data_IF_501623289036
#
_entry.id   IF_501623289036
#
_cell.length_a   1.000
_cell.length_b   1.000
_cell.length_c   1.000
_cell.angle_alpha   90.00
_cell.angle_beta   90.00
_cell.angle_gamma   90.00
#
_symmetry.space_group_name_H-M   'P 1'
#
loop_
_entity.id
_entity.type
_entity.pdbx_description
1 polymer ?
#
# COMPACT_ATOMS: atom_id res chain seq x y z
N UNK A 1 -22.36 -10.90 -34.66
CA UNK A 1 -22.62 -10.49 -33.77
C UNK A 1 -22.44 -11.97 -31.99
N UNK A 2 -21.38 -12.79 -32.58
CA UNK A 2 -21.35 -14.02 -31.31
C UNK A 2 -19.82 -13.31 -30.78
N UNK A 3 -18.66 -12.99 -31.68
CA UNK A 3 -17.77 -13.29 -31.07
C UNK A 3 -17.59 -11.71 -30.51
N UNK A 4 -18.07 -10.67 -30.65
CA UNK A 4 -18.27 -9.57 -29.72
C UNK A 4 -18.90 -10.11 -27.93
N UNK A 5 -20.07 -10.83 -28.17
CA UNK A 5 -20.38 -11.84 -26.80
C UNK A 5 -19.28 -12.80 -26.39
N UNK A 6 -18.54 -12.98 -26.93
CA UNK A 6 -17.47 -13.98 -26.33
C UNK A 6 -16.39 -13.38 -26.00
N UNK A 7 -15.78 -12.10 -26.37
CA UNK A 7 -14.72 -11.66 -25.62
C UNK A 7 -15.19 -10.89 -24.59
N UNK A 8 -16.46 -10.75 -24.63
CA UNK A 8 -17.13 -9.59 -23.32
C UNK A 8 -17.44 -10.54 -22.01
N UNK A 9 -17.70 -11.54 -22.54
CA UNK A 9 -17.69 -12.84 -21.74
C UNK A 9 -16.51 -13.47 -20.78
N UNK A 10 -15.37 -13.08 -21.40
CA UNK A 10 -14.00 -13.56 -21.41
C UNK A 10 -13.28 -12.63 -20.74
N UNK A 11 -13.83 -11.76 -20.56
CA UNK A 11 -13.47 -9.92 -20.43
C UNK A 11 -13.63 -9.99 -18.77
N UNK A 12 -15.15 -10.16 -18.65
CA UNK A 12 -16.23 -10.25 -17.29
C UNK A 12 -15.71 -11.21 -16.49
N UNK A 13 -15.25 -12.50 -17.22
CA UNK A 13 -14.94 -13.82 -16.08
C UNK A 13 -13.41 -13.23 -15.34
N UNK A 14 -12.84 -12.28 -16.12
CA UNK A 14 -11.43 -11.99 -15.35
C UNK A 14 -11.70 -10.66 -14.44
N UNK A 15 -12.63 -9.90 -14.10
CA UNK A 15 -13.24 -8.81 -13.14
C UNK A 15 -13.85 -9.55 -12.57
N UNK A 16 -13.32 -9.06 -10.92
CA UNK A 16 -13.67 -9.06 -9.38
C UNK A 16 -15.19 -8.76 -9.02
N UNK A 17 -15.74 -10.14 -8.64
CA UNK A 17 -16.91 -10.73 -8.56
C UNK A 17 -17.28 -10.33 -6.75
N UNK A 18 -15.96 -9.75 -6.37
CA UNK A 18 -16.38 -9.94 -4.34
C UNK A 18 -16.75 -8.73 -4.39
N UNK A 19 -18.35 -8.75 -3.81
CA UNK A 19 -19.09 -7.73 -3.51
C UNK A 19 -18.67 -6.71 -2.19
N UNK A 20 -18.58 -5.98 -2.20
CA UNK A 20 -17.97 -4.92 -1.15
C UNK A 20 -18.90 -3.46 -1.20
N UNK A 21 -18.87 -3.69 0.26
CA UNK A 21 -19.97 -3.32 0.94
C UNK A 21 -19.96 -1.65 1.32
N UNK A 22 -18.77 -1.47 0.66
CA UNK A 22 -18.32 0.19 1.42
C UNK A 22 -19.62 1.36 0.36
N UNK A 23 -19.91 2.24 1.11
CA UNK A 23 -20.29 3.16 -0.07
C UNK A 23 -19.64 3.93 -0.76
N UNK A 24 -20.48 4.16 -1.86
CA UNK A 24 -19.47 5.04 -3.22
C UNK A 24 -18.91 6.74 -2.39
N UNK A 25 -19.64 6.84 -2.04
CA UNK A 25 -19.54 8.03 -1.43
C UNK A 25 -18.50 8.38 -0.72
N UNK A 26 -18.30 7.92 0.32
CA UNK A 26 -17.28 7.54 1.18
C UNK A 26 -16.10 7.09 0.34
N UNK A 27 -15.57 6.48 -0.72
CA UNK A 27 -14.71 6.43 -1.66
C UNK A 27 -14.44 7.68 -1.77
N UNK A 28 -15.27 8.28 -3.17
CA UNK A 28 -15.08 9.71 -3.56
C UNK A 28 -14.93 10.46 -3.11
N UNK A 29 -15.13 10.84 -1.68
CA UNK A 29 -15.32 11.51 -0.71
C UNK A 29 -13.17 11.60 -0.03
N UNK A 30 -13.26 10.10 0.19
CA UNK A 30 -11.32 10.00 0.56
C UNK A 30 -10.79 10.20 -0.72
N UNK A 31 -11.18 9.79 -2.16
CA UNK A 31 -9.97 10.44 -3.06
C UNK A 31 -10.23 12.09 -3.16
N UNK A 32 -11.25 12.46 -2.96
CA UNK A 32 -11.34 13.75 -3.50
C UNK A 32 -10.35 14.50 -2.07
N UNK A 33 -10.14 13.92 -0.90
CA UNK A 33 -9.24 15.02 0.44
C UNK A 33 -8.03 14.31 -0.13
N UNK A 34 -8.09 12.89 -0.57
CA UNK A 34 -6.32 12.63 -0.72
C UNK A 34 -6.11 13.33 -2.31
N UNK A 35 -6.84 13.58 -2.77
CA UNK A 35 -6.19 14.62 -4.05
C UNK A 35 -6.00 15.99 -3.97
N UNK A 36 -6.81 16.45 -3.24
CA UNK A 36 -6.50 17.94 -2.59
C UNK A 36 -5.25 18.27 -1.72
N UNK A 37 -5.02 17.21 -0.89
CA UNK A 37 -3.82 17.26 -0.17
C UNK A 37 -2.62 16.82 -0.46
N UNK A 38 -3.12 15.87 -1.30
CA UNK A 38 -1.56 15.21 -1.90
C UNK A 38 -0.95 15.95 -3.30
N UNK A 39 -2.38 16.71 -3.73
CA UNK A 39 -1.87 17.94 -4.27
C UNK A 39 -0.91 19.02 -4.05
N UNK A 40 -1.80 19.50 -3.06
CA UNK A 40 -0.90 20.28 -2.10
C UNK A 40 0.56 20.37 -1.85
N UNK A 41 0.52 19.02 -1.20
CA UNK A 41 1.73 18.45 -0.34
C UNK A 41 2.78 17.70 -1.54
N UNK A 42 2.59 17.77 -2.89
CA UNK A 42 3.32 17.03 -3.78
C UNK A 42 3.80 18.62 -4.44
N UNK A 43 3.03 19.51 -4.52
CA UNK A 43 3.46 20.77 -5.34
C UNK A 43 4.17 21.75 -4.11
N UNK A 44 3.77 21.54 -3.36
CA UNK A 44 4.39 22.42 -2.23
C UNK A 44 6.22 22.59 -2.45
N UNK A 45 6.63 21.66 -2.64
CA UNK A 45 8.49 22.12 -3.14
C UNK A 45 8.68 22.99 -4.16
N UNK A 46 7.84 22.84 -5.47
CA UNK A 46 8.10 23.36 -6.42
C UNK A 46 7.69 25.07 -6.29
N UNK A 47 6.31 25.28 -5.66
CA UNK A 47 6.04 26.64 -5.32
C UNK A 47 7.08 27.44 -4.47
N UNK A 48 7.99 26.71 -3.45
CA UNK A 48 8.85 26.89 -2.31
C UNK A 48 10.08 27.39 -3.33
N UNK A 49 10.78 26.74 -3.90
CA UNK A 49 11.38 26.52 -5.46
C UNK A 49 11.65 28.13 -5.83
N UNK A 50 10.37 28.13 -6.43
CA UNK A 50 9.86 29.25 -7.60
C UNK A 50 10.03 30.36 -6.12
N UNK A 51 9.41 30.23 -5.24
CA UNK A 51 9.75 31.68 -4.17
C UNK A 51 11.03 32.16 -4.17
N UNK A 52 11.59 30.95 -4.03
CA UNK A 52 13.37 31.61 -3.16
C UNK A 52 14.10 31.78 -4.59
N UNK A 53 13.70 31.31 -5.49
CA UNK A 53 14.98 31.48 -6.85
C UNK A 53 14.37 32.97 -7.85
N UNK A 54 12.85 33.51 -7.89
CA UNK A 54 11.95 34.18 -8.93
C UNK A 54 12.22 35.66 -7.68
N UNK A 55 11.76 35.13 -6.39
CA UNK A 55 11.46 36.11 -5.35
C UNK A 55 9.74 36.74 -5.67
N UNK A 56 9.00 35.91 -5.94
CA UNK A 56 7.38 35.65 -6.65
C UNK A 56 7.01 34.91 -5.85
N UNK A 57 5.51 35.29 -5.27
CA UNK A 57 4.33 34.23 -4.31
C UNK A 57 3.60 33.78 -5.93
N UNK A 58 3.67 34.03 -6.91
CA UNK A 58 3.03 33.49 -7.93
C UNK A 58 1.94 31.73 -8.08
N UNK A 59 1.17 31.23 -8.03
CA UNK A 59 0.85 30.08 -8.52
C UNK A 59 1.05 29.87 -9.66
N UNK A 60 1.98 28.46 -9.70
CA UNK A 60 2.00 27.93 -11.04
C UNK A 60 1.77 26.29 -11.03
N UNK A 61 1.35 25.88 -12.04
CA UNK A 61 1.16 24.55 -12.11
C UNK A 61 1.60 23.21 -13.14
N UNK A 62 2.78 24.33 -14.01
CA UNK A 62 3.63 23.70 -14.77
C UNK A 62 5.48 24.25 -14.22
N UNK A 63 6.19 23.09 -14.79
CA UNK A 63 7.90 23.55 -14.24
C UNK A 63 8.05 23.94 -15.59
N UNK A 64 7.51 24.56 -16.77
CA UNK A 64 7.89 25.46 -17.60
C UNK A 64 8.49 26.71 -17.44
N UNK A 65 7.33 27.20 -16.32
CA UNK A 65 7.40 28.71 -16.26
C UNK A 65 8.95 29.31 -15.26
N UNK A 66 9.89 28.57 -14.96
CA UNK A 66 11.44 28.58 -14.83
C UNK A 66 12.16 28.77 -15.95
N UNK A 67 11.91 28.19 -17.12
CA UNK A 67 12.35 28.39 -18.07
C UNK A 67 11.64 29.80 -18.81
N UNK A 68 10.56 29.29 -18.68
CA UNK A 68 9.74 30.95 -19.41
C UNK A 68 10.20 32.19 -18.78
N UNK A 69 10.63 32.20 -17.49
CA UNK A 69 11.53 33.52 -16.95
C UNK A 69 12.90 33.85 -17.59
N UNK A 70 13.23 33.39 -18.18
CA UNK A 70 14.47 33.11 -18.81
C UNK A 70 15.56 32.45 -17.53
N UNK A 71 15.27 31.50 -17.14
CA UNK A 71 15.69 30.48 -15.55
C UNK A 71 16.78 29.31 -16.69
N UNK A 72 17.74 29.03 -16.11
CA UNK A 72 17.71 27.45 -16.77
C UNK A 72 17.09 26.50 -16.24
N UNK A 73 17.00 25.62 -17.55
CA UNK A 73 15.83 24.59 -17.29
C UNK A 73 16.16 23.64 -15.83
N UNK A 74 17.00 23.29 -15.52
CA UNK A 74 17.42 22.37 -14.71
C UNK A 74 16.55 23.07 -13.58
N UNK A 75 16.33 24.37 -13.20
CA UNK A 75 15.38 24.03 -12.13
C UNK A 75 13.93 23.92 -12.30
N UNK A 76 13.37 23.42 -13.76
CA UNK A 76 12.25 22.90 -13.34
C UNK A 76 12.24 21.43 -12.92
N UNK A 77 13.33 20.95 -13.74
CA UNK A 77 14.19 19.24 -13.88
C UNK A 77 14.06 19.49 -11.72
N UNK A 78 14.95 20.39 -10.85
CA UNK A 78 15.27 19.78 -9.51
C UNK A 78 13.54 20.08 -9.04
N UNK A 79 13.05 21.06 -9.51
CA UNK A 79 11.36 21.49 -9.07
C UNK A 79 10.98 20.25 -9.04
N UNK A 80 10.62 19.43 -10.00
CA UNK A 80 9.63 18.31 -10.29
C UNK A 80 10.57 16.82 -9.49
N UNK A 81 11.32 16.81 -9.47
CA UNK A 81 12.08 16.18 -8.79
C UNK A 81 11.74 15.96 -7.28
N UNK A 82 11.56 17.38 -6.60
CA UNK A 82 11.05 17.46 -5.27
C UNK A 82 9.79 17.74 -5.19
N UNK A 83 9.16 17.50 -6.28
CA UNK A 83 7.73 17.09 -6.42
C UNK A 83 7.60 15.72 -5.99
N UNK A 84 8.18 14.94 -6.57
CA UNK A 84 7.99 13.35 -6.73
C UNK A 84 8.62 12.90 -5.79
N UNK A 85 9.80 13.18 -4.66
CA UNK A 85 10.03 12.50 -3.76
C UNK A 85 8.83 13.11 -2.50
N UNK A 86 8.07 14.43 -2.59
CA UNK A 86 7.01 14.88 -1.31
C UNK A 86 5.80 13.70 -1.98
N UNK A 87 5.31 13.05 -2.76
CA UNK A 87 4.62 12.75 -3.55
C UNK A 87 4.82 11.14 -3.35
N UNK A 88 6.09 10.75 -3.35
CA UNK A 88 6.56 9.12 -2.83
C UNK A 88 6.16 8.79 -1.29
N UNK A 89 6.99 10.26 -0.73
CA UNK A 89 6.91 10.36 1.26
C UNK A 89 5.50 9.87 1.29
N UNK A 90 4.06 10.62 0.79
CA UNK A 90 3.15 11.38 1.21
C UNK A 90 1.92 9.75 0.60
N UNK A 91 2.15 9.63 -0.64
CA UNK A 91 1.45 8.34 -1.04
C UNK A 91 1.81 6.89 -1.07
N UNK A 92 3.32 7.00 -0.44
CA UNK A 92 3.83 5.46 -1.04
C UNK A 92 4.47 5.01 0.84
N UNK A 93 5.16 5.81 1.23
CA UNK A 93 5.97 5.78 2.65
C UNK A 93 4.93 5.78 3.84
N UNK A 94 4.13 6.95 3.92
CA UNK A 94 2.93 7.41 5.19
C UNK A 94 2.15 5.92 5.44
N UNK A 95 1.30 5.44 4.01
CA UNK A 95 0.52 4.57 3.84
C UNK A 95 1.61 3.07 4.21
N UNK A 96 2.59 2.72 3.86
CA UNK A 96 3.24 1.73 4.38
C UNK A 96 3.88 2.17 5.61
N UNK A 97 4.35 2.48 6.27
CA UNK A 97 5.18 2.88 7.34
C UNK A 97 4.46 3.44 8.13
N UNK A 98 3.26 4.03 8.44
CA UNK A 98 3.42 4.81 9.52
C UNK A 98 1.19 4.75 9.73
N UNK A 99 0.54 4.46 8.31
CA UNK A 99 -1.07 3.72 8.56
C UNK A 99 -1.51 3.01 7.52
N UNK A 100 -0.65 1.89 7.66
CA UNK A 100 -0.42 0.69 6.97
C UNK A 100 -1.60 0.49 6.01
N UNK A 101 -1.49 1.33 5.11
CA UNK A 101 -2.43 0.92 4.19
C UNK A 101 -3.32 2.39 3.83
N UNK A 102 -3.15 3.48 4.94
CA UNK A 102 -4.09 4.75 4.72
C UNK A 102 -3.44 5.90 4.07
N UNK A 103 -3.99 6.70 3.28
CA UNK A 103 -3.41 7.93 3.23
C UNK A 103 -4.47 9.19 4.14
N UNK A 104 -4.20 10.07 4.46
CA UNK A 104 -4.60 11.36 4.91
C UNK A 104 -6.22 11.29 4.68
N UNK A 105 -6.80 11.12 3.48
CA UNK A 105 -7.90 11.00 3.30
C UNK A 105 -8.85 10.27 3.44
N UNK A 106 -8.23 8.94 3.11
CA UNK A 106 -8.85 7.79 3.69
C UNK A 106 -9.04 7.13 4.79
N UNK A 107 -7.73 7.98 5.85
CA UNK A 107 -7.65 7.30 7.16
C UNK A 107 -8.93 8.12 7.85
N UNK A 108 -8.99 9.52 7.67
CA UNK A 108 -10.06 10.65 7.99
C UNK A 108 -11.62 9.97 7.76
N UNK A 109 -11.44 9.62 6.58
CA UNK A 109 -13.24 8.66 6.01
C UNK A 109 -12.95 6.84 6.67
N UNK A 110 -12.05 6.29 7.47
CA UNK A 110 -12.16 5.29 8.43
C UNK A 110 -11.81 3.67 7.49
N UNK A 111 -11.34 4.67 5.81
CA UNK A 111 -10.61 3.28 4.82
C UNK A 111 -9.84 2.96 4.78
N UNK A 112 -9.08 1.66 4.44
CA UNK A 112 -7.95 0.96 4.11
C UNK A 112 -7.74 0.42 2.72
N UNK A 113 -6.31 0.60 2.38
CA UNK A 113 -5.95 -0.24 1.70
C UNK A 113 -5.31 -1.84 1.90
N UNK A 114 -6.22 -2.83 1.05
CA UNK A 114 -5.60 -4.07 1.40
C UNK A 114 -5.18 -4.74 0.53
N UNK A 115 -4.46 -6.01 0.36
CA UNK A 115 -4.49 -6.79 -0.87
C UNK A 115 -5.85 -7.26 -0.75
N UNK A 116 -5.61 -8.08 -1.90
CA UNK A 116 -6.86 -9.06 -2.55
C UNK A 116 -7.35 -10.28 -1.12
N UNK A 117 -6.64 -10.63 -0.65
CA UNK A 117 -5.95 -11.73 0.25
C UNK A 117 -6.66 -11.36 1.85
N UNK A 118 -6.75 -9.49 1.79
CA UNK A 118 -7.14 -9.04 2.99
C UNK A 118 -5.69 -8.52 3.75
N UNK A 119 -4.75 -9.25 3.62
CA UNK A 119 -3.44 -8.97 4.50
C UNK A 119 -3.46 -7.04 4.04
N UNK A 120 -2.28 -6.65 4.63
CA UNK A 120 -1.57 -5.53 4.92
C UNK A 120 -0.88 -5.33 3.31
N UNK A 121 -0.97 -4.35 2.68
CA UNK A 121 -0.30 -3.83 1.57
C UNK A 121 1.23 -3.45 2.18
N UNK A 122 2.29 -3.96 1.18
CA UNK A 122 3.46 -3.92 1.19
C UNK A 122 3.88 -2.75 0.57
N UNK A 123 5.30 -2.04 0.46
CA UNK A 123 5.61 -0.73 -0.52
C UNK A 123 5.34 -1.58 -1.83
N UNK A 124 5.47 -2.64 -2.76
CA UNK A 124 5.36 -2.85 -4.15
C UNK A 124 4.22 -3.05 -4.63
N UNK A 125 2.74 -3.31 -3.51
CA UNK A 125 1.57 -3.54 -4.21
C UNK A 125 1.21 -1.46 -4.05
N UNK A 126 1.84 -1.02 -3.10
CA UNK A 126 1.36 0.54 -2.60
C UNK A 126 2.24 1.41 -4.59
N UNK A 127 3.68 0.54 -4.66
CA UNK A 127 4.47 1.42 -6.22
C UNK A 127 3.37 1.13 -7.45
N UNK A 128 3.03 -0.15 -7.52
CA UNK A 128 2.08 -0.66 -8.30
C UNK A 128 1.03 0.21 -8.63
N UNK A 129 0.28 0.11 -7.78
CA UNK A 129 -0.96 1.15 -7.33
C UNK A 129 -0.58 2.61 -7.33
N UNK A 130 -0.30 2.92 -6.47
CA UNK A 130 0.50 4.50 -6.57
C UNK A 130 0.89 5.00 -7.68
N UNK A 131 2.23 4.47 -8.04
CA UNK A 131 3.77 5.01 -8.84
C UNK A 131 3.14 4.19 -10.38
N UNK A 132 2.72 3.40 -10.57
CA UNK A 132 2.39 2.77 -12.01
C UNK A 132 1.35 3.51 -12.64
N UNK A 133 0.14 2.65 -12.42
CA UNK A 133 -1.53 2.78 -12.03
C UNK A 133 -1.70 4.19 -12.15
N UNK A 134 -1.77 5.15 -10.96
CA UNK A 134 -2.07 6.20 -11.06
C UNK A 134 -1.24 7.32 -11.34
N UNK A 135 0.04 7.29 -10.92
CA UNK A 135 0.57 8.29 -11.51
C UNK A 135 1.17 8.22 -12.93
N UNK A 136 1.15 7.24 -13.71
CA UNK A 136 1.89 7.18 -14.93
C UNK A 136 0.85 6.91 -15.94
N UNK A 137 -0.47 5.80 -15.44
CA UNK A 137 -1.84 6.14 -16.22
C UNK A 137 -2.57 6.64 -15.84
N UNK A 138 -3.57 6.43 -14.94
CA UNK A 138 -4.78 7.03 -14.57
C UNK A 138 -4.38 8.48 -14.30
N UNK A 139 -3.65 9.14 -14.18
CA UNK A 139 -3.19 10.20 -13.20
C UNK A 139 -3.52 11.66 -13.54
N UNK A 140 -3.99 11.51 -14.97
CA UNK A 140 -4.38 13.20 -15.11
C UNK A 140 -5.21 13.91 -14.38
N UNK A 141 -5.45 13.33 -13.18
CA UNK A 141 -6.18 14.26 -12.33
C UNK A 141 -5.43 14.45 -11.22
N UNK A 142 -4.25 14.21 -10.62
CA UNK A 142 -2.92 14.42 -10.21
C UNK A 142 -1.71 15.24 -10.88
N UNK A 143 -1.79 16.01 -9.83
CA UNK A 143 -0.92 17.29 -10.10
C UNK A 143 0.67 16.71 -10.43
N UNK A 144 1.36 15.29 -9.68
CA UNK A 144 2.38 14.63 -9.96
C UNK A 144 2.24 14.15 -10.92
N UNK A 145 1.21 13.72 -11.86
CA UNK A 145 1.91 13.05 -13.18
C UNK A 145 2.00 13.99 -13.86
N UNK A 146 1.36 15.03 -13.81
CA UNK A 146 1.51 16.76 -14.61
C UNK A 146 3.01 16.57 -14.50
N UNK A 147 3.42 16.69 -13.29
CA UNK A 147 5.21 17.19 -13.11
C UNK A 147 5.67 16.04 -13.88
N UNK A 148 5.83 14.44 -13.72
CA UNK A 148 6.49 13.45 -14.31
C UNK A 148 6.55 13.96 -16.10
N UNK A 149 5.27 14.02 -16.35
CA UNK A 149 5.42 14.63 -17.76
C UNK A 149 6.44 15.77 -18.23
N UNK A 150 6.06 16.59 -17.66
CA UNK A 150 7.30 17.90 -17.57
C UNK A 150 8.33 17.32 -17.67
N UNK A 151 8.62 16.71 -16.51
CA UNK A 151 10.22 15.89 -16.81
C UNK A 151 10.48 15.42 -17.72
N UNK A 152 9.87 14.51 -18.20
CA UNK A 152 10.13 13.44 -19.50
C UNK A 152 10.48 15.13 -20.58
N UNK A 153 9.38 15.61 -21.16
CA UNK A 153 9.71 16.64 -21.76
C UNK A 153 11.12 17.53 -21.37
N UNK A 154 11.06 17.99 -20.82
CA UNK A 154 12.77 18.83 -19.79
C UNK A 154 13.33 17.58 -19.97
N UNK A 155 13.65 16.57 -19.69
CA UNK A 155 14.65 16.10 -20.26
C UNK A 155 15.09 15.39 -21.29
N UNK A 156 13.66 15.07 -22.40
CA UNK A 156 14.11 14.33 -23.54
C UNK A 156 14.27 15.62 -24.97
N UNK A 157 13.25 17.07 -24.59
CA UNK A 157 13.17 17.86 -25.40
C UNK A 157 11.92 17.59 -26.52
N UNK A 158 11.10 16.65 -25.88
CA UNK A 158 10.09 16.10 -26.88
C UNK A 158 8.84 16.16 -26.11
N UNK A 159 7.88 16.81 -27.01
CA UNK A 159 6.86 17.24 -25.73
C UNK A 159 5.36 16.68 -25.44
N UNK A 160 5.37 15.40 -24.78
CA UNK A 160 4.53 13.82 -24.66
C UNK A 160 3.69 15.02 -23.32
N UNK A 161 3.23 15.90 -22.88
CA UNK A 161 2.31 16.41 -22.40
C UNK A 161 0.99 15.96 -22.57
N UNK A 162 0.74 16.25 -23.76
CA UNK A 162 -0.90 15.92 -24.21
C UNK A 162 -1.35 14.41 -24.62
N UNK A 163 -0.04 14.05 -25.49
CA UNK A 163 -0.26 12.64 -25.83
C UNK A 163 -0.94 11.57 -24.61
N UNK A 164 0.08 11.79 -23.17
CA UNK A 164 0.21 11.34 -21.95
C UNK A 164 -1.21 11.40 -21.30
N UNK A 165 -1.41 12.87 -21.24
CA UNK A 165 -2.50 13.48 -21.03
C UNK A 165 -3.75 12.62 -21.44
N UNK A 166 -3.97 12.54 -23.06
CA UNK A 166 -5.07 12.12 -23.58
C UNK A 166 -5.17 10.52 -23.11
N UNK A 167 -3.97 10.02 -23.14
CA UNK A 167 -4.01 8.24 -22.67
C UNK A 167 -4.33 7.98 -21.78
N UNK A 168 -3.76 8.61 -20.71
CA UNK A 168 -4.07 8.77 -19.06
C UNK A 168 -5.62 9.07 -18.82
N UNK A 169 -6.16 10.69 -19.78
CA UNK A 169 -8.23 10.25 -19.43
C UNK A 169 -8.87 9.17 -19.78
N UNK A 170 -8.26 8.45 -21.26
CA UNK A 170 -9.18 7.34 -21.56
C UNK A 170 -8.76 6.20 -20.50
N UNK A 171 -7.60 6.25 -19.58
CA UNK A 171 -7.73 5.25 -18.53
C UNK A 171 -8.57 4.95 -17.46
N UNK A 172 -8.13 6.34 -17.05
CA UNK A 172 -9.39 7.14 -16.06
C UNK A 172 -10.72 7.06 -16.14
N UNK A 173 -11.20 7.04 -17.54
CA UNK A 173 -12.82 6.41 -17.60
C UNK A 173 -12.67 5.30 -17.34
N UNK A 174 -12.48 4.20 -18.43
CA UNK A 174 -11.88 2.75 -17.90
C UNK A 174 -11.80 2.67 -16.36
N UNK A 175 -11.23 3.50 -15.84
CA UNK A 175 -11.36 3.06 -14.16
C UNK A 175 -12.12 3.11 -13.52
N UNK A 176 -12.85 4.26 -13.73
CA UNK A 176 -14.17 4.94 -13.50
C UNK A 176 -15.43 3.95 -13.89
N UNK A 177 -15.35 3.79 -15.25
CA UNK A 177 -16.50 2.38 -15.28
C UNK A 177 -16.18 1.21 -14.72
N UNK A 178 -14.80 0.86 -14.48
CA UNK A 178 -14.61 -0.12 -13.65
C UNK A 178 -15.03 -0.33 -12.48
N UNK A 179 -15.13 0.89 -11.75
CA UNK A 179 -15.49 1.01 -10.30
C UNK A 179 -16.66 0.89 -9.83
N UNK A 180 -17.59 1.79 -11.00
CA UNK A 180 -19.32 1.59 -10.96
C UNK A 180 -19.90 0.18 -11.95
N UNK A 181 -19.11 0.22 -12.46
CA UNK A 181 -20.18 -1.22 -12.88
C UNK A 181 -19.65 -3.03 -12.30
N UNK A 182 -18.44 -2.60 -11.47
CA UNK A 182 -18.17 -4.27 -10.98
C UNK A 182 -18.46 -4.32 -9.26
N UNK A 183 -19.06 -5.26 -8.73
CA UNK A 183 -19.49 -5.41 -8.06
C UNK A 183 -18.39 -5.43 -6.53
N UNK A 184 -17.07 -5.55 -6.56
CA UNK A 184 -15.89 -5.24 -6.01
C UNK A 184 -15.54 -3.61 -5.57
N UNK A 185 -16.34 -2.84 -6.72
CA UNK A 185 -15.90 -1.17 -6.95
C UNK A 185 -14.65 -1.02 -6.89
N UNK A 186 -13.98 -1.99 -7.41
CA UNK A 186 -12.50 -1.70 -7.69
C UNK A 186 -12.45 -0.84 -9.26
N UNK A 187 -10.98 -0.14 -9.11
CA UNK A 187 -10.43 0.71 -10.18
C UNK A 187 -9.53 0.26 -11.11
N UNK A 188 -8.79 1.17 -11.96
CA UNK A 188 -8.17 0.20 -12.42
C UNK A 188 -6.62 0.17 -11.94
N UNK A 189 -6.37 1.15 -10.59
CA UNK A 189 -4.98 0.92 -10.18
C UNK A 189 -5.36 0.02 -9.16
N UNK A 190 -6.47 -0.54 -8.85
CA UNK A 190 -6.64 -1.51 -7.76
C UNK A 190 -6.73 -2.88 -8.26
N UNK A 191 -6.76 -2.79 -9.98
CA UNK A 191 -6.47 -3.92 -10.59
C UNK A 191 -5.08 -4.16 -10.65
N UNK A 192 -4.32 -3.68 -10.96
CA UNK A 192 -3.06 -3.55 -11.23
C UNK A 192 -1.99 -3.71 -9.87
N UNK A 193 -2.67 -3.24 -8.43
CA UNK A 193 -1.89 -2.94 -7.54
C UNK A 193 -1.90 -4.56 -6.88
N UNK A 194 -3.03 -5.38 -7.45
CA UNK A 194 -3.67 -6.39 -6.64
C UNK A 194 -4.34 -6.13 -5.45
N UNK A 195 -5.05 -5.39 -5.25
CA UNK A 195 -5.16 -4.36 -3.85
C UNK A 195 -7.27 -4.06 -3.75
N UNK A 196 -7.52 -4.10 -2.68
CA UNK A 196 -8.72 -3.58 -2.51
C UNK A 196 -8.82 -2.43 -1.19
N UNK A 197 -9.66 -1.49 -1.63
CA UNK A 197 -10.15 -0.42 -0.34
C UNK A 197 -11.30 -1.21 1.00
N UNK A 198 -10.88 -1.50 1.69
CA UNK A 198 -12.08 -1.81 3.25
C UNK A 198 -11.94 -0.77 4.02
N UNK A 199 -13.55 -1.36 4.79
CA UNK A 199 -13.47 -0.42 6.09
C UNK A 199 -12.38 -0.46 7.02
N UNK A 200 -11.82 0.42 8.10
CA UNK A 200 -10.50 0.34 8.72
C UNK A 200 -11.32 -0.37 10.22
N UNK A 201 -12.55 -0.39 11.04
CA UNK A 201 -13.00 -0.42 12.01
C UNK A 201 -13.42 -2.20 11.80
N UNK A 202 -13.88 -2.36 10.68
CA UNK A 202 -14.50 -3.94 10.52
C UNK A 202 -13.13 -4.97 10.45
N UNK A 203 -11.63 -4.85 10.28
CA UNK A 203 -11.03 -5.41 10.93
C UNK A 203 -10.28 -5.58 11.88
N UNK A 204 -10.23 -4.74 12.98
CA UNK A 204 -9.70 -5.13 14.03
C UNK A 204 -10.93 -5.53 15.64
N UNK A 205 -11.76 -5.38 15.07
CA UNK A 205 -12.87 -6.43 15.55
C UNK A 205 -12.91 -7.63 15.17
N UNK A 206 -12.56 -8.53 14.01
CA UNK A 206 -12.63 -9.76 13.63
C UNK A 206 -10.96 -10.13 13.91
N UNK A 207 -10.41 -9.68 14.40
CA UNK A 207 -9.02 -9.70 14.62
C UNK A 207 -9.07 -10.10 16.53
N UNK A 208 -9.77 -9.62 17.34
CA UNK A 208 -10.65 -9.23 18.52
C UNK A 208 -11.08 -10.73 18.87
N UNK A 209 -11.86 -10.81 18.24
CA UNK A 209 -13.09 -12.10 18.15
C UNK A 209 -12.82 -13.86 17.53
N UNK A 210 -11.11 -13.88 16.92
CA UNK A 210 -10.66 -14.85 16.50
C UNK A 210 -9.97 -15.39 18.09
N UNK A 211 -10.41 -16.37 18.31
CA UNK A 211 -9.57 -16.75 19.63
C UNK A 211 -8.46 -16.88 19.42
N UNK A 212 -7.32 -16.53 20.04
CA UNK A 212 -5.60 -17.16 20.03
C UNK A 212 -5.80 -18.38 18.99
N UNK A 213 -5.34 -19.11 18.61
CA UNK A 213 -5.27 -20.28 18.32
C UNK A 213 -4.27 -20.08 19.10
N UNK A 214 -3.26 -21.06 19.90
CA UNK A 214 -2.29 -21.67 20.98
C UNK A 214 -1.49 -22.11 19.58
N UNK A 215 -0.05 -21.22 19.98
CA UNK A 215 0.74 -21.59 19.56
C UNK A 215 1.48 -23.21 19.45
N UNK A 216 1.39 -23.79 18.70
CA UNK A 216 1.41 -25.68 18.61
C UNK A 216 3.60 -25.11 19.06
N UNK A 217 3.67 -25.56 20.10
CA UNK A 217 5.44 -26.19 20.48
C UNK A 217 5.82 -26.18 19.15
N UNK A 218 7.38 -25.74 18.83
CA UNK A 218 7.99 -26.69 18.00
C UNK A 218 8.52 -27.83 18.58
N UNK A 219 8.80 -28.92 17.83
CA UNK A 219 9.28 -30.29 18.24
C UNK A 219 10.81 -30.06 18.69
N UNK A 220 11.32 -29.82 19.78
CA UNK A 220 12.36 -29.94 20.57
C UNK A 220 13.32 -30.88 20.44
N UNK A 221 14.22 -30.89 19.49
CA UNK A 221 15.09 -32.09 19.26
C UNK A 221 15.71 -32.77 20.86
N UNK A 222 15.20 -34.08 20.77
CA UNK A 222 16.12 -34.61 21.75
C UNK A 222 17.27 -34.85 21.74
N UNK A 223 18.24 -34.46 22.12
CA UNK A 223 19.64 -34.86 22.46
C UNK A 223 19.66 -35.19 23.67
N UNK A 224 19.90 -36.84 23.14
CA UNK A 224 20.14 -37.87 24.35
C UNK A 224 21.27 -37.76 25.31
N UNK A 225 20.83 -37.85 26.56
CA UNK A 225 21.77 -37.69 27.60
C UNK A 225 21.47 -38.47 28.45
N UNK A 226 22.46 -39.82 28.25
CA UNK A 226 22.35 -41.09 29.05
C UNK A 226 22.04 -40.90 30.33
N UNK A 227 21.40 -41.17 31.06
CA UNK A 227 21.25 -41.81 33.11
C UNK A 227 21.28 -43.37 33.01
N UNK A 228 22.59 -43.79 33.29
CA UNK A 228 22.95 -44.81 34.02
C UNK A 228 21.49 -45.69 34.95
N UNK A 229 21.43 -46.26 34.40
CA UNK A 229 20.55 -47.65 35.24
C UNK A 229 20.61 -48.10 36.62
N UNK A 230 19.57 -47.72 37.78
CA UNK A 230 20.01 -48.64 39.15
C UNK A 230 20.19 -50.34 38.90
N UNK A 231 21.55 -50.55 39.34
CA UNK A 231 22.61 -51.60 39.93
C UNK A 231 21.26 -52.50 40.53
N UNK A 232 21.11 -54.27 40.42
CA UNK A 232 20.25 -55.21 41.16
C UNK A 232 20.28 -54.99 42.47
N UNK A 233 19.89 -55.27 43.52
CA UNK A 233 19.78 -55.65 44.37
C UNK A 233 20.00 -57.10 44.87
N UNK A 234 20.85 -57.46 45.83
CA UNK A 234 20.96 -58.78 46.45
C UNK A 234 20.81 -59.05 47.07
N UNK A 235 19.59 -60.13 47.92
CA UNK A 235 18.95 -60.64 48.79
C UNK A 235 20.29 -61.59 49.39
N UNK A 236 20.16 -61.05 51.09
CA UNK A 236 21.33 -62.05 51.44
C UNK A 236 20.12 -62.42 52.68
N UNK A 237 20.35 -63.38 53.27
CA UNK A 237 19.96 -64.63 54.47
C UNK A 237 19.80 -64.16 56.12
N UNK A 238 18.88 -64.03 56.83
CA UNK A 238 19.16 -64.68 57.62
C UNK A 238 20.01 -64.69 58.99
N UNK A 239 20.76 -64.80 59.96
CA UNK A 239 20.58 -65.42 60.80
C UNK A 239 21.21 -64.41 62.63
N UNK A 240 19.72 -64.37 63.62
CA UNK A 240 20.01 -64.32 64.98
C UNK A 240 21.02 -64.00 65.57
N UNK A 241 19.94 -62.75 66.64
CA UNK A 241 20.00 -62.91 67.67
C UNK A 241 21.75 -62.33 68.92
N UNK A 242 21.40 -61.88 69.88
CA UNK A 242 20.31 -61.48 71.38
C UNK A 242 20.57 -60.07 71.69
N UNK A 243 19.12 -59.68 72.17
CA UNK A 243 18.71 -58.26 73.10
C UNK A 243 20.07 -58.24 74.36
N UNK A 244 19.65 -56.95 74.49
CA UNK A 244 20.21 -56.45 75.90
C UNK A 244 20.11 -55.08 76.12
N UNK A 245 18.74 -54.37 76.13
CA UNK A 245 18.80 -53.58 77.69
C UNK A 245 19.53 -52.42 78.47
N UNK A 246 19.13 -51.46 79.14
CA UNK A 246 19.93 -50.70 79.83
C UNK A 246 19.95 -49.19 79.80
N UNK A 247 19.01 -48.12 79.59
CA UNK A 247 18.71 -47.78 80.86
C UNK A 247 19.99 -46.13 81.11
N UNK A 248 19.24 -44.92 81.24
CA UNK A 248 19.38 -43.78 81.26
C UNK A 248 20.12 -43.02 80.48
#
# INVERSE_FOLDING_TARGET
MSETTGIFRKLSSKLDHTPNDIPMGKRLGAYFIDWSLGGIISGFPAVLLYGVITGKSDMFSDLYVFEALGFERYWGMIAGLLCLLAAILYYIVVPCKIWRGQTLGKHLLGLRIVRKDGEAVGVKELILRQGIAIFLMEGTLFIISTYIRQLVTLVTWVYVDAIWQYIGIAFTLLSVVLAIYTASHRALHDYIGGTKVVLALKEEEVKKDTPRQTEKPKPEQQKRKQKPMPAPQKKTEKKRLPKKNGKK
#
